data_IF_231170353040
#
_entry.id   IF_231170353040
#
_cell.length_a   1.000
_cell.length_b   1.000
_cell.length_c   1.000
_cell.angle_alpha   90.00
_cell.angle_beta   90.00
_cell.angle_gamma   90.00
#
_symmetry.space_group_name_H-M   'P 1'
#
loop_
_entity.id
_entity.type
_entity.pdbx_description
1 polymer ?
#
# COMPACT_ATOMS: atom_id res chain seq x y z
N UNK A 1 20.56 -42.31 43.97
CA UNK A 1 21.19 -42.05 42.71
C UNK A 1 19.21 -41.24 42.02
N UNK A 2 20.30 -39.89 41.83
CA UNK A 2 19.09 -38.34 41.57
C UNK A 2 18.50 -38.93 40.25
N UNK A 3 17.23 -39.08 40.13
CA UNK A 3 16.71 -39.26 38.46
C UNK A 3 16.53 -37.90 38.21
N UNK A 4 17.38 -37.24 37.24
CA UNK A 4 17.16 -36.15 36.36
C UNK A 4 16.28 -36.13 35.56
N UNK A 5 14.84 -35.34 36.01
CA UNK A 5 14.03 -34.62 35.15
C UNK A 5 14.46 -33.99 34.27
N UNK A 6 14.36 -34.25 32.89
CA UNK A 6 14.35 -33.43 31.61
C UNK A 6 13.26 -32.73 31.57
N UNK A 7 12.98 -31.76 31.60
CA UNK A 7 12.24 -30.81 31.79
C UNK A 7 11.78 -30.54 29.60
N UNK A 8 11.36 -31.13 28.96
CA UNK A 8 10.89 -31.14 27.33
C UNK A 8 10.64 -29.60 27.35
N UNK A 9 11.56 -28.79 26.72
CA UNK A 9 11.15 -27.17 26.84
C UNK A 9 9.87 -26.74 25.84
N UNK A 10 8.76 -26.19 26.44
CA UNK A 10 7.68 -26.27 25.80
C UNK A 10 7.40 -25.39 24.51
N UNK A 11 8.70 -24.59 24.06
CA UNK A 11 8.54 -24.10 22.96
C UNK A 11 8.98 -24.92 21.42
N UNK A 12 9.39 -26.14 22.17
CA UNK A 12 9.38 -27.39 21.13
C UNK A 12 8.69 -27.96 20.59
N UNK A 13 7.31 -28.19 21.71
CA UNK A 13 6.52 -28.94 21.39
C UNK A 13 5.28 -28.24 20.43
N UNK A 14 5.10 -27.03 21.18
CA UNK A 14 4.67 -26.29 20.20
C UNK A 14 4.75 -26.22 18.64
N UNK A 15 6.37 -25.80 18.91
CA UNK A 15 6.87 -25.56 17.19
C UNK A 15 6.46 -27.12 16.38
N UNK A 16 6.88 -28.15 17.02
CA UNK A 16 6.38 -29.22 16.53
C UNK A 16 4.72 -29.51 15.94
N UNK A 17 3.57 -29.19 16.76
CA UNK A 17 2.79 -29.16 16.86
C UNK A 17 2.34 -28.48 15.50
N UNK A 18 2.23 -26.73 15.33
CA UNK A 18 2.40 -26.07 14.10
C UNK A 18 3.23 -26.82 13.01
N UNK A 19 4.30 -27.38 13.18
CA UNK A 19 5.23 -27.84 11.50
C UNK A 19 4.24 -28.99 11.12
N UNK A 20 4.11 -30.13 12.23
CA UNK A 20 3.09 -31.51 12.00
C UNK A 20 1.49 -31.14 11.25
N UNK A 21 0.85 -29.44 11.95
CA UNK A 21 -0.52 -29.39 11.51
C UNK A 21 -0.31 -28.94 9.94
N UNK A 22 1.24 -28.08 9.98
CA UNK A 22 0.81 -27.07 8.74
C UNK A 22 0.94 -28.41 6.97
N UNK A 23 2.07 -29.23 7.91
CA UNK A 23 2.31 -30.36 6.61
C UNK A 23 1.19 -31.12 6.63
N UNK A 24 0.46 -31.52 7.96
CA UNK A 24 -1.10 -32.48 7.56
C UNK A 24 -2.10 -31.72 6.84
N UNK A 25 -2.35 -30.28 6.86
CA UNK A 25 -3.37 -29.81 6.85
C UNK A 25 -2.93 -28.13 5.41
N UNK A 26 -1.83 -28.74 5.06
CA UNK A 26 -1.56 -27.84 3.94
C UNK A 26 -2.43 -27.69 2.64
N UNK A 27 -3.89 -27.32 3.10
CA UNK A 27 -4.89 -27.01 2.68
C UNK A 27 -4.37 -25.83 1.59
N UNK A 28 -3.79 -24.27 1.94
CA UNK A 28 -3.11 -23.59 0.84
C UNK A 28 -2.79 -24.20 -0.20
N UNK A 29 -1.93 -24.88 -0.33
CA UNK A 29 -1.09 -25.85 -1.38
C UNK A 29 -1.81 -26.71 -1.82
N UNK A 30 -2.39 -27.56 -0.90
CA UNK A 30 -3.64 -28.72 -1.95
C UNK A 30 -4.70 -27.71 -2.75
N UNK A 31 -5.23 -26.71 -2.42
CA UNK A 31 -6.20 -26.00 -3.09
C UNK A 31 -5.56 -25.03 -4.13
N UNK A 32 -4.29 -25.15 -4.11
CA UNK A 32 -3.63 -23.85 -4.80
C UNK A 32 -3.55 -24.78 -6.29
N UNK A 33 -2.56 -26.34 -6.09
CA UNK A 33 -2.30 -27.06 -6.81
C UNK A 33 -3.87 -27.59 -7.46
N UNK A 34 -5.03 -27.79 -6.60
CA UNK A 34 -5.98 -28.38 -7.53
C UNK A 34 -6.70 -27.07 -8.13
N UNK A 35 -6.54 -25.64 -8.15
CA UNK A 35 -7.26 -24.62 -8.50
C UNK A 35 -6.79 -24.50 -10.47
N UNK A 36 -4.96 -25.09 -9.79
CA UNK A 36 -4.08 -25.18 -11.00
C UNK A 36 -4.35 -26.23 -12.05
N UNK A 37 -4.81 -26.82 -11.57
CA UNK A 37 -5.42 -28.33 -12.11
C UNK A 37 -6.61 -28.30 -12.75
N UNK A 38 -7.39 -27.78 -12.46
CA UNK A 38 -8.86 -27.96 -12.47
C UNK A 38 -9.81 -26.61 -12.96
N UNK A 39 -10.19 -26.09 -14.54
CA UNK A 39 -10.21 -24.91 -14.92
C UNK A 39 -11.47 -24.76 -14.47
N UNK A 40 -12.45 -25.31 -14.24
CA UNK A 40 -13.72 -24.97 -13.42
C UNK A 40 -13.62 -24.54 -11.83
N UNK A 41 -12.43 -24.41 -11.32
CA UNK A 41 -12.13 -23.99 -9.84
C UNK A 41 -11.71 -22.86 -10.40
N UNK A 42 -10.82 -22.55 -10.97
CA UNK A 42 -9.88 -21.98 -12.00
C UNK A 42 -10.72 -20.63 -12.18
N UNK A 43 -11.98 -20.91 -13.41
CA UNK A 43 -12.84 -19.76 -13.49
C UNK A 43 -13.69 -19.53 -12.64
N UNK A 44 -14.26 -20.15 -11.07
CA UNK A 44 -14.98 -19.76 -10.38
C UNK A 44 -14.05 -18.90 -9.22
N UNK A 45 -12.93 -19.17 -8.82
CA UNK A 45 -11.57 -18.18 -8.23
C UNK A 45 -11.61 -16.90 -9.07
N UNK A 46 -11.36 -16.91 -10.02
CA UNK A 46 -11.30 -15.60 -11.12
C UNK A 46 -12.81 -15.04 -10.97
N UNK A 47 -14.14 -15.27 -11.43
CA UNK A 47 -15.29 -14.92 -11.16
C UNK A 47 -15.23 -14.11 -9.45
N UNK A 48 -14.59 -14.83 -8.34
CA UNK A 48 -14.68 -13.88 -7.47
C UNK A 48 -13.95 -12.81 -6.98
N UNK A 49 -12.27 -12.83 -7.58
CA UNK A 49 -11.50 -12.07 -7.60
C UNK A 49 -12.16 -10.96 -8.43
N UNK A 50 -12.62 -10.96 -9.22
CA UNK A 50 -13.41 -9.90 -10.05
C UNK A 50 -14.67 -9.18 -9.05
N UNK A 51 -15.37 -10.11 -8.57
CA UNK A 51 -16.47 -9.63 -7.65
C UNK A 51 -15.90 -8.60 -6.43
N UNK A 52 -14.76 -9.67 -6.38
CA UNK A 52 -14.20 -8.93 -4.69
C UNK A 52 -13.34 -7.38 -5.22
N UNK A 53 -12.29 -7.47 -6.79
CA UNK A 53 -12.10 -6.29 -7.18
C UNK A 53 -13.20 -5.10 -7.50
N UNK A 54 -14.10 -5.84 -8.12
CA UNK A 54 -15.42 -4.63 -8.27
C UNK A 54 -15.94 -4.05 -6.76
N UNK A 55 -16.03 -4.36 -6.11
CA UNK A 55 -16.62 -4.39 -4.63
C UNK A 55 -15.53 -3.63 -4.01
N UNK A 56 -13.96 -3.79 -4.13
CA UNK A 56 -12.77 -3.09 -3.47
C UNK A 56 -12.96 -1.60 -4.64
N UNK A 57 -13.11 -1.43 -5.55
CA UNK A 57 -13.47 -0.64 -6.39
C UNK A 57 -14.63 0.42 -6.31
N UNK A 58 -15.69 -0.32 -5.31
CA UNK A 58 -17.07 0.52 -4.78
C UNK A 58 -16.78 1.06 -4.20
N UNK A 59 -15.82 0.07 -3.02
CA UNK A 59 -15.48 0.69 -1.54
C UNK A 59 -14.42 2.14 -1.99
N UNK A 60 -13.79 2.06 -3.04
CA UNK A 60 -12.82 2.68 -3.21
C UNK A 60 -13.45 4.68 -4.14
N UNK A 61 -14.01 4.30 -4.25
CA UNK A 61 -15.25 5.58 -5.17
C UNK A 61 -15.60 5.76 -3.65
N UNK A 62 -16.06 7.32 -4.33
CA UNK A 62 -16.50 8.35 -3.30
C UNK A 62 -18.43 7.93 -3.40
N UNK A 63 -18.29 6.91 -2.53
CA UNK A 63 -20.00 6.97 -2.27
C UNK A 63 -21.03 8.00 -3.05
N UNK A 64 -21.38 8.42 -3.85
CA UNK A 64 -22.69 9.63 -3.49
C UNK A 64 -23.25 9.63 -1.79
N UNK A 65 -23.89 10.03 -1.36
CA UNK A 65 -24.02 10.69 0.27
C UNK A 65 -25.51 9.88 -0.31
N UNK A 66 -26.26 9.92 -1.63
CA UNK A 66 -27.82 9.54 -1.42
C UNK A 66 -27.70 7.41 -1.42
N UNK A 67 -26.38 7.12 -1.83
CA UNK A 67 -26.24 5.87 -2.51
C UNK A 67 -26.77 5.01 -1.05
N UNK A 68 -26.79 5.51 0.10
CA UNK A 68 -27.01 4.52 1.07
C UNK A 68 -28.91 4.55 1.54
N UNK A 69 -28.83 5.39 0.57
CA UNK A 69 -30.40 6.04 0.98
C UNK A 69 -31.38 5.20 -0.01
N UNK A 70 -31.00 5.04 -1.50
CA UNK A 70 -31.32 4.53 -2.49
C UNK A 70 -31.02 3.01 -2.30
N UNK A 71 -30.06 2.61 -1.49
CA UNK A 71 -29.62 0.88 -1.24
C UNK A 71 -31.24 0.37 -0.29
N UNK A 72 -31.42 1.47 1.03
CA UNK A 72 -32.34 1.41 2.02
C UNK A 72 -33.74 1.49 1.14
N UNK A 73 -34.05 2.38 0.19
CA UNK A 73 -34.91 2.35 -0.33
C UNK A 73 -35.40 0.81 -1.22
N UNK A 74 -34.63 0.70 -1.86
CA UNK A 74 -34.62 -0.83 -2.70
C UNK A 74 -34.93 -1.91 -2.02
N UNK A 75 -34.00 -2.04 -0.42
CA UNK A 75 -34.03 -3.60 0.45
C UNK A 75 -35.37 -3.36 0.86
N UNK A 76 -36.64 -1.80 0.92
CA UNK A 76 -37.18 -1.86 1.65
C UNK A 76 -38.75 -2.27 0.61
N UNK A 77 -38.15 -1.90 -0.89
CA UNK A 77 -38.91 -2.44 -1.53
C UNK A 77 -39.34 -4.02 -1.91
N UNK A 78 -38.58 -4.78 -1.64
CA UNK A 78 -38.43 -6.21 -1.89
C UNK A 78 -38.59 -6.71 -0.55
N UNK A 79 -38.99 -5.99 0.66
CA UNK A 79 -39.34 -6.51 2.12
C UNK A 79 -41.08 -6.89 1.48
N UNK A 80 -42.09 -7.84 2.31
CA UNK A 80 -43.47 -7.76 2.74
C UNK A 80 -44.09 -6.57 2.94
N UNK A 81 -45.37 -6.51 2.49
CA UNK A 81 -46.19 -5.25 2.66
C UNK A 81 -46.37 -4.87 4.27
N UNK A 82 -46.50 -5.91 5.05
CA UNK A 82 -46.34 -5.37 6.72
C UNK A 82 -45.35 -4.94 6.93
N UNK A 83 -44.14 -5.37 6.36
CA UNK A 83 -43.03 -5.05 7.26
C UNK A 83 -42.85 -3.58 6.63
N UNK A 84 -43.04 -3.33 5.55
CA UNK A 84 -42.88 -2.20 4.92
C UNK A 84 -43.97 -0.88 5.26
N UNK A 85 -44.53 -0.85 6.02
CA UNK A 85 -45.73 -0.29 6.96
C UNK A 85 -45.54 0.28 7.97
N UNK A 86 -44.38 -0.45 8.93
CA UNK A 86 -43.66 -0.45 9.93
C UNK A 86 -43.17 1.09 10.14
N UNK A 87 -43.37 2.42 11.20
CA UNK A 87 -42.87 3.28 11.47
C UNK A 87 -41.04 3.12 11.18
N UNK A 88 -40.48 2.02 12.12
CA UNK A 88 -39.13 1.63 11.79
C UNK A 88 -38.59 1.79 9.72
N UNK A 89 -39.69 1.38 8.99
CA UNK A 89 -39.08 1.54 8.21
C UNK A 89 -39.13 2.47 7.07
N UNK A 90 -40.54 3.15 7.64
CA UNK A 90 -40.83 4.56 6.82
C UNK A 90 -39.68 5.57 7.58
N UNK A 91 -38.86 5.58 8.57
CA UNK A 91 -38.22 6.28 9.24
C UNK A 91 -36.30 5.96 8.27
N UNK A 92 -36.37 4.62 7.90
CA UNK A 92 -35.26 4.21 7.45
C UNK A 92 -35.12 4.40 5.89
N UNK A 93 -36.49 5.39 4.98
CA UNK A 93 -36.81 5.68 3.92
C UNK A 93 -36.34 7.28 4.19
N UNK A 94 -35.84 7.84 5.31
CA UNK A 94 -35.64 8.99 5.04
C UNK A 94 -34.56 9.86 5.87
N UNK A 95 -34.02 8.94 6.66
CA UNK A 95 -32.97 8.99 7.44
C UNK A 95 -31.62 8.91 6.58
N UNK A 96 -31.21 10.06 6.03
CA UNK A 96 -29.92 9.99 5.57
C UNK A 96 -28.74 9.58 6.22
N UNK A 97 -28.02 8.85 6.08
CA UNK A 97 -26.70 8.27 6.89
C UNK A 97 -26.18 9.33 7.64
N UNK A 98 -26.25 9.83 9.05
CA UNK A 98 -25.44 10.68 9.86
C UNK A 98 -23.85 10.09 9.10
N UNK A 99 -23.30 10.98 8.65
CA UNK A 99 -21.46 11.10 8.79
C UNK A 99 -20.92 11.20 9.41
N UNK A 100 -20.32 10.52 10.15
CA UNK A 100 -19.28 11.26 11.34
C UNK A 100 -19.13 12.05 10.70
N UNK A 101 -18.56 12.53 11.71
CA UNK A 101 -17.44 14.19 11.23
C UNK A 101 -16.40 13.98 10.73
N UNK A 102 -16.12 12.84 11.86
CA UNK A 102 -14.28 12.19 11.56
C UNK A 102 -14.20 11.54 9.69
N UNK A 103 -15.29 10.87 9.41
CA UNK A 103 -14.70 11.00 7.65
C UNK A 103 -14.74 11.85 6.84
N UNK A 104 -15.53 13.00 7.42
CA UNK A 104 -15.50 14.58 6.72
C UNK A 104 -14.20 15.03 6.84
N UNK A 105 -13.28 14.67 7.60
CA UNK A 105 -12.22 15.49 8.21
C UNK A 105 -10.88 14.60 8.09
N UNK A 106 -11.60 13.63 7.86
CA UNK A 106 -9.92 12.26 7.15
C UNK A 106 -10.06 12.41 5.38
N UNK A 107 -10.76 12.72 4.93
CA UNK A 107 -10.99 13.16 3.49
C UNK A 107 -10.53 14.95 3.21
N UNK A 108 -10.35 15.41 4.06
CA UNK A 108 -9.93 16.99 4.18
C UNK A 108 -8.36 16.68 3.78
N UNK A 109 -7.89 15.91 4.80
CA UNK A 109 -6.66 15.63 5.50
C UNK A 109 -6.34 14.56 4.62
N UNK A 110 -6.94 13.66 3.24
CA UNK A 110 -6.46 13.15 2.45
C UNK A 110 -5.77 13.83 1.20
N UNK A 111 -7.03 15.03 1.11
CA UNK A 111 -5.84 16.13 0.25
C UNK A 111 -4.83 16.90 0.22
N UNK A 112 -4.87 17.44 1.86
CA UNK A 112 -3.55 18.28 2.17
C UNK A 112 -2.40 17.19 2.34
N UNK A 113 -2.66 15.65 2.70
CA UNK A 113 -1.34 14.97 2.79
C UNK A 113 -0.85 14.85 1.26
N UNK A 114 -1.88 14.19 0.41
CA UNK A 114 -0.83 14.16 -0.82
C UNK A 114 -0.16 15.44 -1.37
N UNK A 115 -1.32 16.74 -1.00
CA UNK A 115 -0.10 17.93 -1.44
C UNK A 115 1.25 18.05 -0.59
N UNK A 116 1.18 17.89 0.74
CA UNK A 116 2.48 17.65 1.42
C UNK A 116 3.37 16.57 0.73
N UNK A 117 3.18 15.92 0.69
CA UNK A 117 3.94 14.70 -0.22
C UNK A 117 4.67 15.22 -1.15
N UNK A 118 3.56 15.97 -2.10
CA UNK A 118 4.34 16.65 -3.41
C UNK A 118 5.15 17.40 -3.17
N UNK A 119 4.59 18.59 -2.32
CA UNK A 119 5.70 19.78 -1.70
C UNK A 119 7.05 18.92 -1.59
N UNK A 120 7.41 18.46 -0.39
CA UNK A 120 8.16 17.25 -0.43
C UNK A 120 9.27 16.86 -1.15
N UNK A 121 8.29 16.45 -2.07
CA UNK A 121 9.40 15.78 -3.07
C UNK A 121 10.11 16.78 -4.21
N UNK A 122 9.40 17.93 -4.74
CA UNK A 122 9.52 18.85 -5.28
C UNK A 122 10.56 19.72 -4.35
N UNK A 123 10.55 20.08 -2.93
CA UNK A 123 11.50 20.48 -2.27
C UNK A 123 12.93 19.39 -2.69
N UNK A 124 12.79 18.34 -1.92
CA UNK A 124 14.03 17.38 -2.05
C UNK A 124 14.63 17.33 -3.48
N UNK A 125 14.39 17.38 -4.18
CA UNK A 125 14.47 17.27 -6.40
C UNK A 125 15.04 19.12 -6.17
N UNK A 126 14.63 20.02 -5.52
CA UNK A 126 15.09 21.28 -5.94
C UNK A 126 16.96 21.18 -4.73
N UNK A 127 16.74 20.33 -3.51
CA UNK A 127 17.86 20.76 -2.83
C UNK A 127 18.86 19.50 -3.68
N UNK A 128 18.73 18.88 -4.65
CA UNK A 128 19.29 17.51 -5.01
C UNK A 128 20.09 18.34 -5.99
N UNK A 129 19.27 18.97 -7.19
CA UNK A 129 19.88 19.89 -7.94
C UNK A 129 20.80 21.15 -7.70
N UNK A 130 20.28 21.30 -6.80
CA UNK A 130 22.22 22.69 -6.03
C UNK A 130 22.89 22.37 -5.46
N UNK A 131 22.49 20.91 -5.13
CA UNK A 131 24.38 20.00 -4.65
C UNK A 131 24.90 19.58 -5.46
N UNK A 132 24.35 18.66 -6.54
CA UNK A 132 24.84 18.87 -8.01
C UNK A 132 25.77 19.38 -8.26
N UNK A 133 25.36 20.86 -8.51
CA UNK A 133 25.55 22.20 -9.45
C UNK A 133 26.69 21.97 -8.17
N UNK A 134 26.53 22.53 -6.93
CA UNK A 134 28.05 22.37 -5.81
C UNK A 134 29.02 21.99 -6.54
N UNK A 135 28.61 20.69 -5.88
CA UNK A 135 29.91 19.46 -6.65
C UNK A 135 30.17 19.87 -8.01
N UNK A 136 29.51 19.98 -9.09
CA UNK A 136 30.17 20.28 -10.57
C UNK A 136 31.20 21.55 -10.32
N UNK A 137 30.97 22.51 -9.83
CA UNK A 137 31.07 24.00 -9.47
C UNK A 137 32.94 23.57 -8.95
N UNK A 138 32.60 22.56 -7.92
CA UNK A 138 33.77 22.39 -6.74
C UNK A 138 35.34 21.31 -7.39
N UNK A 139 34.27 20.50 -8.62
CA UNK A 139 35.18 19.51 -9.60
C UNK A 139 35.99 20.53 -10.62
N UNK A 140 35.16 21.30 -11.68
CA UNK A 140 35.47 22.18 -12.23
C UNK A 140 36.55 22.91 -11.71
N UNK A 141 36.01 23.26 -10.80
CA UNK A 141 37.50 24.42 -9.98
C UNK A 141 39.06 23.76 -10.14
N UNK A 142 38.66 22.04 -9.46
CA UNK A 142 40.00 21.62 -9.53
C UNK A 142 40.53 21.11 -10.78
N UNK A 143 40.03 20.52 -12.01
CA UNK A 143 40.48 20.54 -13.13
C UNK A 143 40.96 21.64 -13.43
N UNK A 144 40.25 22.71 -13.87
CA UNK A 144 41.40 23.93 -13.91
C UNK A 144 42.05 24.37 -13.27
N UNK A 145 42.71 24.43 -12.11
CA UNK A 145 43.74 24.36 -11.01
C UNK A 145 45.16 23.42 -11.49
N UNK A 146 44.22 21.98 -12.24
CA UNK A 146 45.25 20.91 -12.45
C UNK A 146 45.98 21.35 -14.03
N UNK A 147 45.02 21.93 -14.77
CA UNK A 147 44.99 22.24 -16.13
C UNK A 147 46.21 23.33 -16.37
N UNK A 148 45.99 24.34 -15.61
CA UNK A 148 46.72 25.52 -15.35
C UNK A 148 48.49 25.03 -14.70
N UNK A 149 48.32 24.27 -13.66
CA UNK A 149 49.60 23.35 -13.77
C UNK A 149 50.25 23.28 -14.53
N UNK A 150 49.77 21.95 -15.43
CA UNK A 150 49.81 21.63 -16.37
C UNK A 150 50.77 22.35 -17.76
N UNK A 151 50.21 23.14 -18.06
CA UNK A 151 50.52 24.11 -18.83
C UNK A 151 51.64 25.32 -18.26
N UNK A 152 52.04 25.27 -16.73
CA UNK A 152 53.24 25.71 -16.36
C UNK A 152 54.62 24.96 -16.57
N UNK A 153 54.24 23.93 -16.53
CA UNK A 153 55.21 22.71 -16.64
C UNK A 153 55.48 22.79 -17.79
N UNK A 154 54.95 22.64 -18.55
CA UNK A 154 54.87 22.68 -20.08
C UNK A 154 56.08 23.75 -20.39
N UNK A 155 55.63 24.85 -20.11
CA UNK A 155 55.82 26.56 -20.82
C UNK A 155 57.40 26.17 -20.41
N UNK A 156 57.65 26.17 -18.74
CA UNK A 156 59.18 25.84 -17.83
C UNK A 156 59.86 24.71 -18.71
N UNK A 157 59.60 24.05 -19.32
CA UNK A 157 60.02 23.00 -20.11
C UNK A 157 60.41 23.49 -21.55
N UNK A 158 59.88 24.36 -21.80
CA UNK A 158 60.56 24.90 -23.00
C UNK A 158 61.14 26.01 -23.32
N UNK A 159 61.45 27.07 -21.87
CA UNK A 159 62.42 27.66 -21.77
C UNK A 159 64.18 27.43 -21.08
N UNK A 160 63.60 25.92 -20.74
CA UNK A 160 64.81 25.27 -20.59
C UNK A 160 65.57 24.59 -21.54
N UNK A 161 64.78 24.69 -22.35
CA UNK A 161 65.94 24.20 -24.29
C UNK A 161 66.39 25.34 -24.71
N UNK A 162 66.28 26.51 -24.93
CA UNK A 162 66.13 27.67 -25.13
C UNK A 162 68.03 28.11 -24.92
#
# INVERSE_FOLDING_TARGET
MKDADKTIPCGSVRRWLADTMNERFDIAGRLRRHVEQCPRCRERMMRNARLRLAMQLLKAQPQPMNLLLECNRLAIACLKRDVRELPLARNLRTCLPKVPLRVRLTAQFQAVTSAAACLLVLLLARMATISMADKVHDQSKQAMEQYCRHIEEATDSHDLLQ
#
